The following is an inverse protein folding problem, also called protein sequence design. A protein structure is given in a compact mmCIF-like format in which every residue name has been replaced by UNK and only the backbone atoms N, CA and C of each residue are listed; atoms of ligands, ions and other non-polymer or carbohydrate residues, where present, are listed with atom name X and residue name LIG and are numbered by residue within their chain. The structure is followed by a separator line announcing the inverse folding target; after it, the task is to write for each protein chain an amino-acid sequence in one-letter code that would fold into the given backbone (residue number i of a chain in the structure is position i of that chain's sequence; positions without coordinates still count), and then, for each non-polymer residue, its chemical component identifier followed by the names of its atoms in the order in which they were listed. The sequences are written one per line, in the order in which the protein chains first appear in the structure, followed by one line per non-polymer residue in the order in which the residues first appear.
data_IF_312746042316
#
_entry.id   IF_312746042316
#
_cell.length_a   1.000
_cell.length_b   1.000
_cell.length_c   1.000
_cell.angle_alpha   90.00
_cell.angle_beta   90.00
_cell.angle_gamma   90.00
#
_symmetry.space_group_name_H-M   'P 1'
#
loop_
_entity.id
_entity.type
_entity.pdbx_description
1 polymer ?
#
# COMPACT_ATOMS: atom_id res chain seq x y z
N UNK A 1 26.37 -6.14 11.94
CA UNK A 1 25.07 -6.48 11.77
C UNK A 1 24.27 -7.61 11.47
N UNK A 2 23.04 -8.43 11.36
CA UNK A 2 22.04 -8.66 10.64
C UNK A 2 21.03 -7.87 9.37
N UNK A 3 21.56 -7.48 8.63
CA UNK A 3 20.82 -6.36 7.56
C UNK A 3 19.18 -6.56 8.16
N UNK A 4 19.26 -5.30 8.26
CA UNK A 4 17.52 -5.50 8.86
C UNK A 4 16.44 -5.25 7.08
N UNK A 5 15.68 -6.43 7.56
CA UNK A 5 14.86 -7.01 6.02
C UNK A 5 13.38 -6.35 7.05
N UNK A 6 12.10 -6.39 5.98
CA UNK A 6 10.83 -6.55 6.32
C UNK A 6 10.11 -7.89 5.34
N UNK A 7 11.01 -8.80 5.98
CA UNK A 7 10.69 -10.05 5.23
C UNK A 7 9.52 -10.26 6.21
N UNK A 8 8.94 -11.99 5.90
CA UNK A 8 8.18 -12.74 6.58
C UNK A 8 8.32 -12.63 8.33
N UNK A 9 7.72 -12.78 8.91
CA UNK A 9 7.04 -12.80 10.28
C UNK A 9 7.52 -14.40 10.53
N UNK A 10 7.53 -14.80 11.81
CA UNK A 10 7.83 -16.08 12.09
C UNK A 10 6.76 -17.51 12.10
N UNK A 11 5.82 -15.69 11.80
CA UNK A 11 4.33 -17.57 11.53
C UNK A 11 3.74 -17.09 10.27
N UNK A 12 4.19 -16.06 9.70
CA UNK A 12 2.96 -16.20 8.40
C UNK A 12 2.85 -17.14 7.52
N UNK A 13 3.72 -17.73 7.20
CA UNK A 13 4.04 -18.87 6.46
C UNK A 13 2.66 -20.62 7.15
N UNK A 14 2.47 -20.57 7.98
CA UNK A 14 1.50 -21.42 8.73
C UNK A 14 0.10 -19.95 8.75
N UNK A 15 -0.14 -18.49 8.79
CA UNK A 15 -1.20 -18.27 8.78
C UNK A 15 -1.90 -18.57 7.23
N UNK A 16 -0.74 -18.37 6.50
CA UNK A 16 -1.10 -17.67 5.43
C UNK A 16 -0.76 -17.95 4.17
N UNK A 17 0.39 -19.38 3.89
CA UNK A 17 0.91 -20.37 3.30
C UNK A 17 -0.35 -21.65 2.56
N UNK A 18 -1.01 -21.92 3.98
CA UNK A 18 -2.52 -23.08 3.61
C UNK A 18 -3.01 -22.63 2.82
N UNK A 19 -3.47 -23.48 1.86
CA UNK A 19 -4.39 -22.76 0.59
C UNK A 19 -5.96 -23.32 1.26
N UNK A 20 -6.29 -24.17 2.20
CA UNK A 20 -7.33 -24.28 3.02
C UNK A 20 -7.71 -23.00 3.98
N UNK A 21 -6.40 -22.25 4.31
CA UNK A 21 -6.87 -20.86 5.11
C UNK A 21 -7.02 -19.53 4.25
N UNK A 22 -6.23 -19.61 3.10
CA UNK A 22 -6.71 -19.12 1.88
C UNK A 22 -7.80 -18.77 1.69
N UNK A 23 -8.22 -20.12 1.20
CA UNK A 23 -9.66 -20.05 0.76
C UNK A 23 -11.08 -20.30 1.93
N UNK A 24 -10.70 -20.37 3.17
CA UNK A 24 -11.65 -19.96 4.24
C UNK A 24 -11.60 -18.01 4.33
N UNK A 25 -10.42 -17.42 3.93
CA UNK A 25 -10.26 -16.22 3.94
C UNK A 25 -10.85 -14.84 3.23
N UNK A 26 -10.69 -15.76 1.28
CA UNK A 26 -11.53 -15.71 0.48
C UNK A 26 -13.11 -15.48 0.86
N UNK A 27 -13.69 -16.68 1.49
CA UNK A 27 -15.01 -16.92 1.91
C UNK A 27 -15.74 -15.65 3.03
N UNK A 28 -14.27 -15.27 3.75
CA UNK A 28 -14.26 -13.87 4.94
C UNK A 28 -14.52 -12.43 4.19
N UNK A 29 -13.69 -12.49 3.18
CA UNK A 29 -13.62 -11.50 2.62
C UNK A 29 -15.14 -11.12 2.07
N UNK A 30 -15.56 -12.64 1.38
CA UNK A 30 -16.94 -11.94 0.35
C UNK A 30 -17.93 -11.70 1.90
N UNK A 31 -18.34 -12.54 2.78
CA UNK A 31 -18.79 -12.44 3.86
C UNK A 31 -18.91 -10.75 4.47
N UNK A 32 -17.64 -10.62 4.59
CA UNK A 32 -17.63 -8.99 4.91
C UNK A 32 -17.59 -7.74 4.17
N UNK A 33 -17.35 -7.88 3.00
CA UNK A 33 -17.97 -7.18 1.82
C UNK A 33 -19.51 -6.69 1.64
N UNK A 34 -19.95 -7.68 1.59
CA UNK A 34 -21.23 -8.18 1.99
C UNK A 34 -22.37 -7.24 3.13
N UNK A 35 -21.43 -7.32 4.17
CA UNK A 35 -21.73 -6.95 5.29
C UNK A 35 -21.62 -5.10 5.06
N UNK A 36 -20.46 -5.05 4.61
CA UNK A 36 -20.24 -3.74 5.04
C UNK A 36 -21.09 -2.60 3.43
N UNK A 37 -21.49 -3.56 2.20
CA UNK A 37 -22.41 -3.04 1.95
C UNK A 37 -23.92 -2.93 2.00
N UNK A 38 -23.98 -3.91 3.43
CA UNK A 38 -25.25 -3.30 3.44
C UNK A 38 -25.59 -1.95 4.84
N UNK A 39 -23.84 -0.99 4.68
CA UNK A 39 -24.16 -0.45 5.96
C UNK A 39 -23.93 -0.89 6.91
N UNK A 40 -23.49 -2.26 7.54
CA UNK A 40 -23.42 -2.69 9.03
C UNK A 40 -22.13 -2.01 8.99
N UNK A 41 -21.34 -1.70 10.04
CA UNK A 41 -20.44 -1.45 10.54
C UNK A 41 -19.07 -2.00 10.86
N UNK A 42 -17.84 -1.90 10.32
CA UNK A 42 -16.93 -2.40 10.12
C UNK A 42 -16.23 -3.24 11.45
N UNK A 43 -16.02 -2.59 12.30
CA UNK A 43 -15.58 -3.02 13.47
C UNK A 43 -15.93 -4.26 13.81
N UNK A 44 -17.84 -4.70 14.02
CA UNK A 44 -18.51 -5.66 14.44
C UNK A 44 -18.75 -6.05 13.20
N UNK A 45 -18.74 -5.94 12.10
CA UNK A 45 -18.63 -6.85 11.02
C UNK A 45 -17.94 -7.72 11.01
N UNK A 46 -16.33 -7.02 10.90
CA UNK A 46 -15.19 -7.69 10.84
C UNK A 46 -14.80 -8.89 11.99
N UNK A 47 -15.28 -8.38 13.53
CA UNK A 47 -15.55 -9.68 14.20
C UNK A 47 -16.43 -10.61 14.53
N UNK A 48 -17.46 -10.25 14.14
CA UNK A 48 -18.51 -11.28 13.38
C UNK A 48 -17.88 -12.38 12.46
N UNK A 49 -17.54 -11.84 11.13
CA UNK A 49 -16.88 -12.81 10.26
C UNK A 49 -15.70 -13.33 10.42
N UNK A 50 -14.54 -13.12 11.53
CA UNK A 50 -13.27 -13.46 12.20
C UNK A 50 -13.71 -14.75 12.93
N UNK A 51 -14.90 -14.37 13.49
CA UNK A 51 -15.33 -15.20 14.84
C UNK A 51 -15.69 -16.67 13.43
N UNK A 52 -16.87 -16.65 12.62
CA UNK A 52 -17.02 -17.67 11.83
C UNK A 52 -16.11 -18.35 11.64
N UNK A 53 -15.23 -17.87 10.67
CA UNK A 53 -13.95 -18.08 10.18
C UNK A 53 -12.87 -18.99 11.23
N UNK A 54 -12.86 -18.47 12.35
CA UNK A 54 -12.18 -18.81 13.44
C UNK A 54 -10.79 -18.09 12.93
N UNK A 55 -10.83 -16.79 12.45
CA UNK A 55 -9.37 -16.03 12.24
C UNK A 55 -8.95 -15.40 12.92
N UNK A 56 -7.72 -15.48 13.51
CA UNK A 56 -6.72 -14.46 14.48
C UNK A 56 -6.91 -13.47 14.15
N UNK A 57 -6.18 -12.75 14.98
CA UNK A 57 -6.20 -10.88 15.18
C UNK A 57 -5.45 -11.00 13.81
N UNK A 58 -4.15 -11.07 13.45
CA UNK A 58 -3.26 -10.92 12.20
C UNK A 58 -4.26 -11.33 11.27
N UNK A 59 -5.02 -12.32 10.95
CA UNK A 59 -5.88 -12.73 9.93
C UNK A 59 -7.15 -11.85 9.23
N UNK A 60 -7.42 -11.50 10.74
CA UNK A 60 -8.33 -10.23 10.67
C UNK A 60 -8.27 -9.25 10.15
N UNK A 61 -7.29 -8.53 10.35
CA UNK A 61 -6.23 -7.31 9.76
C UNK A 61 -6.20 -7.50 8.14
N UNK A 62 -5.60 -8.91 7.96
CA UNK A 62 -5.71 -9.05 6.42
C UNK A 62 -7.08 -9.44 5.85
N UNK A 63 -8.22 -10.03 6.54
CA UNK A 63 -9.42 -9.45 5.72
C UNK A 63 -9.80 -7.94 5.67
N UNK A 64 -9.56 -7.31 6.79
CA UNK A 64 -10.14 -6.09 6.79
C UNK A 64 -9.44 -5.22 5.69
N UNK A 65 -8.38 -5.56 5.24
CA UNK A 65 -7.36 -5.12 4.63
C UNK A 65 -7.76 -5.29 3.12
N UNK A 66 -8.24 -6.10 2.94
CA UNK A 66 -8.66 -6.91 1.62
C UNK A 66 -10.27 -6.71 1.14
N UNK A 67 -11.17 -6.38 2.15
CA UNK A 67 -12.36 -6.32 2.01
C UNK A 67 -12.91 -4.83 1.85
N UNK A 68 -14.14 -4.37 1.26
CA UNK A 68 -14.50 -3.22 1.07
C UNK A 68 -15.97 -2.88 0.28
N UNK A 69 -16.91 -2.04 0.92
CA UNK A 69 -17.93 -2.07 0.18
C UNK A 69 -18.02 -1.88 -1.15
N UNK A 70 -19.15 -2.65 -1.85
CA UNK A 70 -19.49 -2.19 -3.57
C UNK A 70 -19.65 -0.89 -4.10
N UNK A 71 -20.52 -0.02 -3.09
CA UNK A 71 -20.36 1.27 -3.84
C UNK A 71 -19.22 1.60 -4.05
N UNK A 72 -18.19 1.66 -2.44
CA UNK A 72 -16.68 2.27 -2.91
C UNK A 72 -15.91 1.42 -3.51
N UNK A 73 -15.85 0.32 -4.06
CA UNK A 73 -15.09 -0.82 -4.90
C UNK A 73 -15.51 -0.07 -6.13
N UNK A 74 -17.14 0.60 -6.56
CA UNK A 74 -16.73 1.19 -7.83
C UNK A 74 -16.46 2.50 -8.14
N UNK A 75 -16.51 3.44 -6.67
CA UNK A 75 -16.12 4.60 -6.95
C UNK A 75 -14.53 4.69 -6.86
N UNK A 76 -14.37 4.22 -6.74
CA UNK A 76 -12.35 3.39 -6.44
C UNK A 76 -12.14 3.00 -7.81
N UNK A 77 -12.62 2.39 -8.79
CA UNK A 77 -12.70 1.76 -9.99
C UNK A 77 -12.61 2.95 -10.60
N UNK A 78 -13.84 3.92 -10.87
CA UNK A 78 -13.49 5.35 -11.64
C UNK A 78 -12.77 5.73 -11.57
N UNK A 79 -12.42 6.05 -10.50
CA UNK A 79 -11.03 7.12 -10.13
C UNK A 79 -9.63 6.37 -10.26
N UNK A 80 -9.85 5.41 -10.73
CA UNK A 80 -8.62 4.78 -10.91
C UNK A 80 -7.63 5.04 -12.06
N UNK A 81 -6.78 5.36 -12.59
CA UNK A 81 -5.50 5.74 -13.54
C UNK A 81 -5.19 4.58 -13.53
N UNK A 82 -5.05 4.05 -15.23
CA UNK A 82 -4.05 3.66 -15.73
C UNK A 82 -2.13 3.78 -16.06
N UNK A 83 -1.08 3.31 -15.36
CA UNK A 83 -0.06 3.77 -15.59
C UNK A 83 -0.02 5.14 -17.14
N UNK A 84 -0.10 4.81 -17.77
CA UNK A 84 0.15 5.55 -19.02
C UNK A 84 -0.73 6.62 -19.14
N UNK A 85 -1.48 6.87 -18.56
CA UNK A 85 -2.34 8.12 -18.01
C UNK A 85 -1.93 9.05 -16.87
N UNK A 86 -0.70 8.71 -16.98
CA UNK A 86 0.02 9.48 -15.79
C UNK A 86 1.25 10.60 -16.33
N UNK A 87 0.86 10.45 -17.46
CA UNK A 87 1.78 11.44 -18.55
C UNK A 87 1.64 12.75 -18.48
N UNK A 88 2.17 14.01 -18.31
CA UNK A 88 2.42 14.90 -17.85
C UNK A 88 1.89 15.26 -16.55
N UNK A 89 1.10 14.74 -15.57
CA UNK A 89 0.77 14.56 -14.70
C UNK A 89 1.73 14.92 -12.87
N UNK A 90 0.82 15.73 -12.38
CA UNK A 90 2.02 15.90 -10.89
C UNK A 90 1.17 14.48 -9.99
N UNK A 91 1.96 13.86 -9.46
CA UNK A 91 1.47 12.70 -8.42
C UNK A 91 1.72 13.16 -6.72
N UNK A 92 1.37 12.95 -5.79
CA UNK A 92 1.15 12.75 -4.49
C UNK A 92 1.33 11.51 -4.46
N UNK A 93 2.81 11.30 -3.42
CA UNK A 93 2.94 10.01 -3.04
C UNK A 93 2.61 9.81 -1.51
N UNK A 94 1.63 9.05 -1.14
CA UNK A 94 2.19 8.39 0.22
C UNK A 94 3.53 7.54 0.83
N UNK A 95 4.32 8.79 0.89
CA UNK A 95 5.49 7.87 1.33
C UNK A 95 5.95 7.02 2.04
N UNK A 96 5.29 6.67 3.08
CA UNK A 96 5.58 5.84 3.77
C UNK A 96 4.62 4.30 3.36
N UNK A 97 3.48 4.60 2.81
CA UNK A 97 2.86 3.56 2.44
C UNK A 97 3.35 2.51 1.53
N UNK A 98 3.69 3.72 0.73
CA UNK A 98 4.64 3.10 -0.73
C UNK A 98 6.02 2.66 -0.60
N UNK A 99 6.63 2.99 0.35
CA UNK A 99 8.17 2.23 0.12
C UNK A 99 7.90 1.51 1.15
N UNK A 100 7.00 1.70 2.36
CA UNK A 100 7.00 0.07 3.21
C UNK A 100 6.66 -1.10 2.34
N UNK A 101 5.39 -0.93 1.74
CA UNK A 101 4.77 -1.86 0.82
C UNK A 101 5.52 -2.42 -0.31
N UNK A 102 6.61 -1.47 -0.97
CA UNK A 102 7.49 -2.26 -2.01
C UNK A 102 8.62 -3.01 -1.44
N UNK A 103 9.42 -2.30 -0.18
CA UNK A 103 10.24 -2.97 0.89
C UNK A 103 9.96 -4.31 1.41
N UNK A 104 8.20 -4.32 1.33
CA UNK A 104 7.55 -5.72 2.02
C UNK A 104 7.84 -6.51 0.99
N UNK A 105 7.63 -6.03 -0.17
CA UNK A 105 7.33 -7.22 -1.23
C UNK A 105 8.96 -7.71 -1.78
N UNK A 106 9.90 -6.62 -1.64
CA UNK A 106 10.92 -7.45 -2.32
C UNK A 106 11.66 -8.04 -1.19
N UNK A 107 11.27 -7.98 0.00
CA UNK A 107 11.62 -8.83 1.11
C UNK A 107 10.96 -10.38 1.29
N UNK A 108 10.38 -10.35 -0.06
CA UNK A 108 9.33 -11.69 0.16
C UNK A 108 8.24 -11.90 1.65
N UNK A 109 7.43 -10.82 1.76
CA UNK A 109 7.15 -10.68 3.00
C UNK A 109 5.62 -11.42 2.20
N UNK A 110 4.38 -11.72 3.15
CA UNK A 110 3.15 -11.82 2.68
C UNK A 110 2.13 -10.53 2.27
N UNK A 111 2.08 -10.74 0.65
CA UNK A 111 1.05 -9.28 0.30
C UNK A 111 -0.35 -9.63 0.21
N UNK A 112 -0.81 -8.74 0.15
CA UNK A 112 -2.66 -8.89 0.63
C UNK A 112 -3.43 -8.11 -0.44
N UNK A 113 -3.57 -8.84 -1.24
CA UNK A 113 -4.58 -7.60 -2.44
C UNK A 113 -5.85 -8.39 -2.36
N UNK A 114 -6.51 -6.80 -1.94
CA UNK A 114 -7.50 -6.68 -1.73
C UNK A 114 -8.30 -6.58 -3.06
N UNK A 115 -9.90 -6.06 -2.79
CA UNK A 115 -10.87 -6.23 -3.69
C UNK A 115 -11.37 -5.27 -4.43
N UNK A 116 -10.01 -4.02 -4.12
CA UNK A 116 -9.92 -3.02 -5.27
C UNK A 116 -8.50 -3.24 -6.25
N UNK A 117 -7.97 -4.51 -5.72
CA UNK A 117 -6.83 -4.31 -6.79
C UNK A 117 -5.79 -4.20 -6.33
N UNK A 118 -5.54 -3.24 -5.20
CA UNK A 118 -4.66 -2.77 -4.04
C UNK A 118 -3.63 -4.35 -3.35
N UNK A 119 -2.61 -4.14 -3.51
CA UNK A 119 -1.37 -4.88 -2.73
C UNK A 119 -1.34 -4.42 -1.50
N UNK A 120 -1.84 -4.50 0.04
CA UNK A 120 -1.52 -4.14 1.28
C UNK A 120 -0.66 -5.63 2.10
N UNK A 121 0.25 -4.41 3.09
CA UNK A 121 0.97 -5.70 3.75
C UNK A 121 0.78 -5.27 4.98
N UNK A 122 0.91 -6.28 5.96
CA UNK A 122 0.39 -6.15 7.48
C UNK A 122 1.51 -4.93 8.43
N UNK A 123 2.88 -4.48 7.60
CA UNK A 123 3.84 -3.78 8.34
C UNK A 123 3.10 -2.44 8.28
N UNK A 124 3.16 -1.61 9.07
CA UNK A 124 3.03 -0.53 9.04
C UNK A 124 4.12 0.74 10.42
N UNK A 125 4.13 1.48 10.22
CA UNK A 125 5.23 2.51 10.57
C UNK A 125 4.77 3.17 11.89
N UNK A 126 4.98 2.62 12.92
CA UNK A 126 4.62 3.57 14.30
C UNK A 126 6.22 3.74 15.05
N UNK A 127 5.66 5.32 15.21
CA UNK A 127 6.98 5.96 15.87
C UNK A 127 8.47 6.03 15.03
N UNK A 128 8.67 4.93 14.29
CA UNK A 128 9.94 5.35 13.99
C UNK A 128 10.12 4.53 12.51
N UNK A 129 10.92 5.35 11.42
CA UNK A 129 10.96 4.32 10.08
C UNK A 129 12.12 4.07 10.30
N UNK A 130 12.51 2.72 9.89
CA UNK A 130 14.45 2.33 9.66
C UNK A 130 14.50 1.58 8.31
N UNK A 131 15.12 2.51 7.70
CA UNK A 131 15.84 1.65 6.47
C UNK A 131 15.96 -0.07 6.68
N UNK A 132 16.17 -0.14 5.82
CA UNK A 132 16.20 -1.56 5.30
C UNK A 132 16.99 -2.31 3.81
N UNK A 133 17.22 -3.24 4.06
CA UNK A 133 18.28 -3.40 3.35
C UNK A 133 17.68 -3.34 1.23
N UNK A 134 16.32 -3.27 1.40
CA UNK A 134 15.46 -3.25 -0.06
C UNK A 134 15.40 -1.83 -0.20
N UNK A 135 15.51 -0.58 0.83
CA UNK A 135 15.01 0.63 0.83
C UNK A 135 15.60 1.04 -0.45
N UNK A 136 17.01 0.88 -0.79
CA UNK A 136 17.73 2.04 -2.15
C UNK A 136 16.95 1.08 -3.66
N UNK A 137 16.83 0.10 -3.28
CA UNK A 137 16.27 -0.69 -4.59
C UNK A 137 14.33 -0.36 -5.06
N UNK A 138 13.61 -0.22 -3.71
CA UNK A 138 12.71 0.04 -3.97
C UNK A 138 12.31 1.97 -4.37
N UNK A 139 13.53 2.86 -4.12
CA UNK A 139 13.69 3.98 -4.74
C UNK A 139 13.70 3.81 -5.83
N UNK A 140 14.52 3.49 -6.28
CA UNK A 140 14.75 3.25 -7.79
C UNK A 140 14.03 2.62 -8.72
N UNK A 141 13.38 1.56 -8.26
CA UNK A 141 11.82 1.43 -8.98
C UNK A 141 10.60 2.35 -9.32
N UNK A 142 10.57 2.63 -8.34
CA UNK A 142 9.71 3.79 -8.21
C UNK A 142 10.19 5.01 -8.97
N UNK A 143 11.57 5.51 -9.02
CA UNK A 143 12.18 6.20 -9.99
C UNK A 143 11.94 5.97 -11.29
N UNK A 144 12.36 4.42 -11.71
CA UNK A 144 11.63 4.10 -13.07
C UNK A 144 10.65 4.06 -13.22
N UNK A 145 9.47 3.77 -12.74
CA UNK A 145 7.96 3.46 -12.81
C UNK A 145 8.10 4.95 -13.34
N UNK A 146 7.86 5.93 -12.83
CA UNK A 146 7.75 7.85 -12.32
C UNK A 146 8.03 8.09 -13.84
N UNK A 147 9.63 7.85 -14.62
CA UNK A 147 10.21 8.13 -15.31
C UNK A 147 9.41 7.71 -17.06
N UNK A 148 9.22 5.84 -17.12
CA UNK A 148 8.41 5.32 -18.06
C UNK A 148 7.75 6.05 -17.90
N UNK A 149 6.26 6.28 -17.32
CA UNK A 149 5.12 6.77 -17.46
C UNK A 149 4.77 8.37 -17.43
N UNK A 150 6.32 8.97 -17.62
CA UNK A 150 6.36 9.89 -17.80
C UNK A 150 5.54 11.42 -17.01
N UNK A 151 5.62 10.86 -16.19
CA UNK A 151 5.35 11.94 -14.70
C UNK A 151 5.97 12.89 -14.54
N UNK A 152 5.34 14.23 -14.60
CA UNK A 152 5.91 15.46 -14.98
C UNK A 152 6.43 16.13 -13.42
N UNK A 153 6.26 15.58 -12.38
CA UNK A 153 6.47 15.85 -10.92
C UNK A 153 5.77 14.94 -10.20
N UNK A 154 6.59 14.42 -9.12
CA UNK A 154 6.58 13.57 -7.66
C UNK A 154 6.69 14.35 -6.22
N UNK A 155 5.73 14.24 -5.93
CA UNK A 155 5.56 15.28 -4.57
C UNK A 155 5.64 13.56 -3.39
N UNK A 156 6.73 13.49 -2.39
CA UNK A 156 6.60 12.49 -1.70
C UNK A 156 6.14 13.24 -0.32
N UNK A 157 4.85 12.59 0.29
CA UNK A 157 4.36 13.00 1.81
C UNK A 157 4.90 12.15 2.49
N UNK A 158 5.53 12.48 3.71
CA UNK A 158 5.53 11.87 4.65
C UNK A 158 4.92 12.35 6.03
N UNK A 159 4.66 11.52 6.45
CA UNK A 159 4.27 11.96 8.21
C UNK A 159 5.26 12.40 8.94
N UNK A 160 5.53 13.63 9.69
CA UNK A 160 6.05 14.45 10.29
C UNK A 160 6.66 14.08 11.47
N UNK A 161 5.71 13.62 12.36
CA UNK A 161 6.00 12.88 13.66
C UNK A 161 6.73 11.43 13.72
N UNK A 162 6.86 10.75 12.62
CA UNK A 162 7.36 9.78 12.37
C UNK A 162 8.96 9.80 12.44
N UNK A 163 9.43 9.62 13.53
CA UNK A 163 11.11 9.79 13.33
C UNK A 163 11.56 8.89 12.62
N UNK A 164 12.89 9.56 12.15
CA UNK A 164 13.86 9.49 11.06
C UNK A 164 13.12 10.14 9.58
N UNK A 165 11.70 10.47 9.71
CA UNK A 165 11.38 11.05 7.95
C UNK A 165 12.34 12.14 7.65
N UNK A 166 13.09 13.21 8.77
CA UNK A 166 13.82 14.35 8.35
C UNK A 166 14.94 13.60 7.70
N UNK A 167 15.23 12.67 7.92
CA UNK A 167 16.92 11.78 7.07
C UNK A 167 16.20 11.21 5.76
N UNK A 168 15.36 10.52 5.92
CA UNK A 168 14.46 9.81 4.88
C UNK A 168 14.80 10.72 3.58
N UNK A 169 14.16 12.24 4.25
CA UNK A 169 13.93 13.26 2.99
C UNK A 169 15.21 13.59 2.16
N UNK A 170 16.50 13.86 3.20
CA UNK A 170 17.46 14.01 2.31
C UNK A 170 18.00 12.75 1.53
N UNK A 171 17.86 11.56 2.17
CA UNK A 171 18.10 10.86 1.20
C UNK A 171 17.50 10.70 0.09
N UNK A 172 16.18 10.89 -0.28
CA UNK A 172 15.57 11.28 -1.39
C UNK A 172 15.80 12.26 -2.09
N UNK A 173 15.95 13.32 -1.37
CA UNK A 173 16.45 14.69 -2.27
C UNK A 173 17.78 14.41 -2.87
N UNK A 174 18.41 13.92 -1.98
CA UNK A 174 20.09 13.90 -2.59
C UNK A 174 20.17 12.74 -4.09
N UNK A 175 19.38 11.89 -3.61
CA UNK A 175 18.99 10.80 -4.51
C UNK A 175 17.85 11.40 -6.11
N UNK A 176 17.23 12.16 -5.71
CA UNK A 176 16.79 13.16 -6.95
C UNK A 176 17.25 13.97 -7.94
N UNK A 177 18.26 14.45 -6.99
CA UNK A 177 19.23 15.39 -7.73
C UNK A 177 20.36 14.94 -8.63
N UNK A 178 21.26 13.69 -7.61
CA UNK A 178 21.83 13.04 -8.88
C UNK A 178 21.65 12.34 -9.91
N UNK A 179 20.10 12.27 -10.02
CA UNK A 179 19.08 11.31 -11.31
C UNK A 179 18.41 12.39 -11.63
N UNK A 180 18.83 13.75 -11.93
CA UNK A 180 18.13 14.89 -12.27
C UNK A 180 16.62 14.58 -12.33
N UNK A 181 15.87 14.05 -11.09
CA UNK A 181 14.29 13.85 -11.07
C UNK A 181 13.78 14.70 -10.55
N UNK A 182 12.47 15.06 -10.98
CA UNK A 182 11.85 16.62 -10.20
C UNK A 182 10.71 16.06 -9.55
N UNK A 183 11.52 15.59 -7.94
CA UNK A 183 11.15 15.35 -6.80
C UNK A 183 10.82 16.49 -5.78
N UNK A 184 9.47 16.19 -4.81
CA UNK A 184 9.41 17.18 -4.29
C UNK A 184 9.12 16.52 -2.63
N UNK A 185 9.88 16.88 -1.62
CA UNK A 185 9.51 15.96 -0.13
C UNK A 185 8.97 16.56 0.79
N UNK A 186 8.04 16.45 1.21
CA UNK A 186 7.45 17.48 1.84
C UNK A 186 7.05 16.26 3.60
N UNK A 187 7.04 17.13 4.91
CA UNK A 187 6.80 16.52 5.54
C UNK A 187 5.79 17.27 6.42
N UNK A 188 4.52 16.53 6.54
CA UNK A 188 3.22 17.61 6.80
C UNK A 188 2.47 16.08 8.65
N UNK A 189 2.32 17.01 9.26
CA UNK A 189 1.21 16.21 9.83
C UNK A 189 -0.09 15.46 9.91
N UNK A 190 -0.92 15.82 8.75
CA UNK A 190 -1.78 15.22 7.81
C UNK A 190 -1.95 14.47 7.05
N UNK A 191 -0.32 13.71 6.53
CA UNK A 191 -0.36 13.53 5.09
C UNK A 191 -1.41 12.83 3.96
N UNK A 192 -2.01 12.16 5.26
CA UNK A 192 -3.40 11.74 4.24
C UNK A 192 -4.56 12.92 3.69
N UNK A 193 -4.76 13.47 4.43
CA UNK A 193 -5.75 14.64 4.00
C UNK A 193 -4.94 15.23 2.83
N UNK A 194 -3.66 15.75 3.11
CA UNK A 194 -2.79 17.00 1.81
C UNK A 194 -2.91 15.85 0.60
N UNK A 195 -2.74 14.79 0.79
CA UNK A 195 -3.04 14.01 -0.44
C UNK A 195 -4.03 13.73 -1.16
N UNK A 196 -4.97 13.55 -0.45
CA UNK A 196 -6.33 13.37 -0.47
C UNK A 196 -7.31 14.88 -1.49
N UNK A 197 -6.99 15.51 -0.60
CA UNK A 197 -7.13 16.85 -1.31
C UNK A 197 -6.54 18.39 -2.51
N UNK A 198 -5.59 17.57 -2.39
CA UNK A 198 -4.53 18.32 -3.28
C UNK A 198 -4.97 18.69 -4.67
N UNK A 199 -6.09 17.20 -5.34
CA UNK A 199 -6.70 17.81 -6.48
C UNK A 199 -5.13 16.99 -7.74
N UNK A 200 -4.50 16.42 -7.35
CA UNK A 200 -3.43 16.06 -7.91
C UNK A 200 -3.71 14.21 -7.82
N UNK A 201 -3.06 13.48 -9.01
CA UNK A 201 -3.21 12.23 -8.38
C UNK A 201 -2.42 11.81 -7.21
N UNK A 202 -3.50 10.87 -6.92
CA UNK A 202 -2.63 9.94 -5.18
C UNK A 202 -2.37 8.68 -5.70
N UNK A 203 -1.20 8.45 -5.16
CA UNK A 203 -0.28 7.29 -5.18
C UNK A 203 -0.14 6.44 -3.68
N UNK A 204 -1.17 5.63 -3.55
CA UNK A 204 -1.09 4.74 -2.26
C UNK A 204 -2.52 3.76 -1.83
N UNK A 205 -1.97 2.62 -1.51
CA UNK A 205 -2.60 1.97 -1.26
C UNK A 205 -3.88 2.05 0.22
N UNK A 206 -3.64 3.06 0.82
CA UNK A 206 -4.81 3.20 1.81
C UNK A 206 -5.78 3.71 1.56
N UNK A 207 -6.88 2.89 2.27
CA UNK A 207 -7.96 3.00 1.93
C UNK A 207 -8.91 4.31 1.88
N UNK A 208 -8.14 5.01 3.39
CA UNK A 208 -9.01 6.20 3.43
C UNK A 208 -8.77 7.83 2.18
N UNK A 209 -7.42 7.15 1.66
CA UNK A 209 -6.67 8.15 0.36
C UNK A 209 -7.60 7.96 -0.75
N UNK A 210 -7.63 6.38 -0.94
CA UNK A 210 -8.42 6.14 -1.95
C UNK A 210 -9.86 6.55 -2.23
N UNK A 211 -10.38 6.48 -1.09
CA UNK A 211 -12.20 7.01 -0.95
C UNK A 211 -12.19 8.51 -1.28
N UNK A 212 -11.11 9.08 -0.47
CA UNK A 212 -10.91 11.25 -0.57
C UNK A 212 -10.42 11.13 -1.96
N UNK A 213 -9.59 10.45 -2.95
CA UNK A 213 -8.71 11.37 -3.59
C UNK A 213 -9.52 11.63 -4.52
N UNK A 214 -9.44 12.64 -6.04
CA UNK A 214 -10.28 13.23 -6.89
C UNK A 214 -10.15 11.85 -8.05
N UNK A 215 -8.44 11.57 -7.91
CA UNK A 215 -7.75 10.10 -9.23
C UNK A 215 -6.67 9.79 -8.35
N UNK A 216 -6.24 8.15 -8.73
CA UNK A 216 -5.34 7.70 -7.90
C UNK A 216 -4.84 6.34 -8.77
N UNK A 217 -3.40 5.98 -8.59
CA UNK A 217 -3.37 4.82 -9.26
C UNK A 217 -2.41 4.03 -8.61
N UNK A 218 -2.49 2.91 -8.67
CA UNK A 218 -2.03 1.61 -8.35
C UNK A 218 -0.25 1.41 -8.36
N UNK A 219 0.02 1.98 -8.44
CA UNK A 219 1.74 2.08 -8.88
C UNK A 219 2.60 1.11 -8.25
N UNK A 220 2.61 0.63 -6.71
CA UNK A 220 2.89 -0.46 -6.08
C UNK A 220 2.76 -1.60 -6.85
N UNK A 221 1.25 -2.14 -7.23
CA UNK A 221 0.79 -3.09 -7.59
C UNK A 221 1.84 -3.31 -9.60
N UNK A 222 1.72 -2.47 -9.65
CA UNK A 222 2.30 -2.58 -11.18
C UNK A 222 4.13 -2.42 -11.19
N UNK A 223 4.53 -2.31 -10.06
CA UNK A 223 6.02 -2.46 -9.84
C UNK A 223 5.80 -3.93 -9.36
N UNK A 224 4.77 -3.92 -8.32
CA UNK A 224 5.21 -5.82 -7.63
C UNK A 224 5.57 -6.41 -8.60
N UNK A 225 3.73 -6.71 -9.81
CA UNK A 225 3.38 -7.53 -10.75
C UNK A 225 4.74 -7.60 -11.91
N UNK A 226 5.60 -6.77 -12.12
CA UNK A 226 6.67 -6.68 -13.49
C UNK A 226 8.03 -6.83 -12.62
N UNK A 227 8.27 -6.64 -11.57
CA UNK A 227 9.59 -6.62 -10.52
C UNK A 227 9.99 -7.66 -9.48
N UNK A 228 8.98 -7.98 -9.12
CA UNK A 228 8.88 -8.98 -7.96
C UNK A 228 8.26 -10.23 -8.37
N UNK A 229 8.93 -11.66 -9.33
CA UNK A 229 8.65 -12.89 -10.04
C UNK A 229 8.15 -13.57 -8.30
N UNK A 230 9.00 -13.47 -7.73
CA UNK A 230 8.80 -14.35 -6.28
C UNK A 230 7.89 -13.89 -5.19
N UNK A 231 6.61 -13.37 -5.21
CA UNK A 231 6.00 -13.10 -4.19
C UNK A 231 4.86 -14.14 -3.94
N UNK A 232 4.39 -13.85 -2.11
CA UNK A 232 3.88 -14.56 -1.62
C UNK A 232 2.25 -13.49 -1.28
N UNK A 233 1.72 -14.29 -2.28
CA UNK A 233 0.24 -12.89 -2.93
C UNK A 233 -0.42 -13.91 -1.58
N UNK A 234 -1.74 -13.00 -1.14
CA UNK A 234 -2.66 -13.81 -0.54
C UNK A 234 -3.79 -13.48 -1.69
N UNK A 235 -4.27 -13.56 -2.19
CA UNK A 235 -5.37 -13.26 -3.26
C UNK A 235 -6.82 -13.13 -2.85
N UNK A 236 -7.35 -12.17 -3.09
CA UNK A 236 -8.94 -12.06 -2.61
C UNK A 236 -10.30 -12.87 -3.13
N UNK A 237 -9.96 -13.07 -4.11
CA UNK A 237 -11.01 -14.13 -4.58
C UNK A 237 -9.90 -15.52 -5.55
#
# INVERSE_FOLDING_TARGET
MPARNRGKEGGDDRLFGDLNMQSKMREAIKDLSYLLSRGFSEKSSLSLVGNRYKLNNRQQRAVQGMSEANDKLIKRAERCLLPHQLAEKEVMLDGFNVLILLESALSGAYLFKGLDGCYRDLSSVHGTYKKVQQTPKAIQLIADFLHENKVKKATWIFDKPVSNSGRLKTILREFADEKNLNWEITLDNNPDKMIAESGKVAISSDAWILDNATTWCNMVRHIVDEHVPQKNVVESQ
#
